data_IF_670522445643
#
_entry.id   IF_670522445643
#
_cell.length_a   1.000
_cell.length_b   1.000
_cell.length_c   1.000
_cell.angle_alpha   90.00
_cell.angle_beta   90.00
_cell.angle_gamma   90.00
#
_symmetry.space_group_name_H-M   'P 1'
#
loop_
_entity.id
_entity.type
_entity.pdbx_description
1 polymer ?
#
# COMPACT_ATOMS: atom_id res chain seq x y z
N UNK A 1 34.77 2.04 4.11
CA UNK A 1 35.37 3.84 4.53
C UNK A 1 34.81 4.09 5.88
N UNK A 2 35.56 4.70 6.74
CA UNK A 2 35.60 4.58 8.66
C UNK A 2 33.91 6.20 8.59
N UNK A 3 33.22 5.49 9.31
CA UNK A 3 31.87 6.15 9.35
C UNK A 3 32.76 8.09 9.97
N UNK A 4 33.43 8.78 9.27
CA UNK A 4 33.81 9.72 9.79
C UNK A 4 34.12 10.76 8.30
N UNK A 5 33.45 10.71 7.36
CA UNK A 5 33.78 11.40 6.05
C UNK A 5 32.12 11.79 5.38
N UNK A 6 31.09 11.31 6.64
CA UNK A 6 29.84 12.02 6.77
C UNK A 6 30.12 13.61 6.81
N UNK A 7 30.78 14.11 6.71
CA UNK A 7 30.82 15.66 6.89
C UNK A 7 29.54 16.45 5.46
N UNK A 8 28.34 16.26 6.18
CA UNK A 8 26.82 17.24 5.18
C UNK A 8 27.96 18.22 4.12
N UNK A 9 28.05 18.06 2.86
CA UNK A 9 27.71 18.96 1.83
C UNK A 9 26.20 19.55 2.27
N UNK A 10 26.56 20.54 2.41
CA UNK A 10 25.41 21.73 2.64
C UNK A 10 24.80 21.34 0.91
N UNK A 11 23.55 21.17 0.59
CA UNK A 11 22.71 20.71 -0.45
C UNK A 11 22.68 22.12 -0.95
N UNK A 12 23.62 22.37 -1.56
CA UNK A 12 23.79 23.99 -2.33
C UNK A 12 22.87 24.19 -3.37
N UNK A 13 22.48 23.46 -4.14
CA UNK A 13 21.41 23.79 -5.11
C UNK A 13 19.57 22.60 -4.55
N UNK A 14 18.86 23.36 -5.73
CA UNK A 14 17.67 23.33 -5.70
C UNK A 14 17.31 21.61 -6.60
N UNK A 15 16.66 20.87 -6.25
CA UNK A 15 16.73 19.81 -6.85
C UNK A 15 15.41 19.66 -8.12
N UNK A 16 15.21 19.15 -9.08
CA UNK A 16 14.46 19.08 -9.89
C UNK A 16 12.79 18.31 -9.15
N UNK A 17 13.14 17.60 -8.26
CA UNK A 17 12.10 16.76 -7.39
C UNK A 17 12.58 16.38 -5.96
N UNK A 18 12.01 16.41 -5.11
CA UNK A 18 11.80 15.66 -3.79
C UNK A 18 10.80 14.74 -3.59
N UNK A 19 10.82 13.55 -3.47
CA UNK A 19 10.23 12.82 -3.10
C UNK A 19 10.42 12.23 -1.64
N UNK A 20 9.03 12.63 -1.10
CA UNK A 20 9.04 12.72 0.55
C UNK A 20 8.19 11.38 0.81
N UNK A 21 8.94 9.93 1.59
CA UNK A 21 8.50 8.61 1.85
C UNK A 21 9.07 7.64 0.94
N UNK A 22 9.73 6.94 1.20
CA UNK A 22 10.13 5.76 0.63
C UNK A 22 9.91 4.63 0.26
N UNK A 23 8.49 4.63 0.58
CA UNK A 23 7.96 3.11 0.22
C UNK A 23 8.25 2.44 -1.48
N UNK A 24 7.67 1.40 -2.15
CA UNK A 24 8.00 0.66 -2.86
C UNK A 24 7.59 1.41 -4.19
N UNK A 25 6.63 2.04 -4.06
CA UNK A 25 6.21 3.12 -5.27
C UNK A 25 7.60 4.08 -5.62
N UNK A 26 7.97 5.23 -4.14
CA UNK A 26 8.91 6.27 -4.67
C UNK A 26 10.59 5.51 -4.76
N UNK A 27 10.25 4.35 -4.48
CA UNK A 27 11.57 3.48 -4.55
C UNK A 27 11.65 3.21 -5.87
N UNK A 28 10.93 2.94 -6.58
CA UNK A 28 10.79 3.04 -8.13
C UNK A 28 11.13 3.87 -9.01
N UNK A 29 10.83 4.87 -8.28
CA UNK A 29 10.65 6.04 -9.25
C UNK A 29 12.10 6.54 -8.77
N UNK A 30 12.50 6.16 -7.68
CA UNK A 30 14.17 6.71 -7.66
C UNK A 30 15.10 5.92 -8.34
N UNK A 31 14.75 4.48 -8.77
CA UNK A 31 15.57 3.83 -9.35
C UNK A 31 15.27 3.91 -10.44
N UNK A 32 14.00 4.68 -11.26
CA UNK A 32 14.10 5.20 -12.97
C UNK A 32 14.52 6.58 -13.25
N UNK A 33 14.05 7.66 -12.12
CA UNK A 33 15.06 8.59 -12.39
C UNK A 33 16.83 8.76 -12.46
N UNK A 34 17.05 7.44 -11.75
CA UNK A 34 18.67 7.09 -11.20
C UNK A 34 19.13 7.10 -12.71
N UNK A 35 18.53 6.84 -14.35
CA UNK A 35 19.26 6.70 -15.26
C UNK A 35 18.81 8.02 -16.14
N UNK A 36 18.31 8.93 -15.35
CA UNK A 36 17.60 10.26 -16.26
C UNK A 36 18.64 11.45 -15.47
N UNK A 37 18.39 12.82 -16.69
CA UNK A 37 19.40 13.83 -16.16
C UNK A 37 18.79 14.31 -15.07
N UNK A 38 17.23 14.11 -14.81
CA UNK A 38 16.71 14.69 -13.65
C UNK A 38 16.79 14.75 -12.07
N UNK A 39 17.55 15.59 -11.72
CA UNK A 39 18.18 15.87 -9.86
C UNK A 39 17.33 15.27 -9.27
N UNK A 40 17.31 13.97 -8.64
CA UNK A 40 15.74 13.54 -7.58
C UNK A 40 16.77 13.49 -6.27
N UNK A 41 16.05 13.59 -5.20
CA UNK A 41 16.64 13.12 -3.89
C UNK A 41 15.00 12.94 -3.37
N UNK A 42 15.40 11.52 -2.34
CA UNK A 42 14.31 10.92 -1.60
C UNK A 42 14.55 10.76 -0.53
N UNK A 43 13.80 11.29 0.41
CA UNK A 43 13.65 11.27 1.80
C UNK A 43 13.08 10.26 2.86
N UNK A 44 13.17 9.30 3.38
CA UNK A 44 13.03 8.34 4.79
C UNK A 44 13.53 8.71 5.98
N UNK A 45 12.29 8.53 6.69
CA UNK A 45 12.40 8.40 8.09
C UNK A 45 13.27 7.36 8.74
N UNK A 46 12.69 6.31 8.64
CA UNK A 46 13.13 5.50 8.90
C UNK A 46 14.62 5.42 8.18
N UNK A 47 15.63 4.47 9.60
CA UNK A 47 16.98 5.03 9.16
C UNK A 47 17.11 3.73 8.12
N UNK A 48 16.59 2.44 7.86
CA UNK A 48 16.59 1.55 6.23
C UNK A 48 15.20 1.27 5.85
N UNK A 49 15.56 0.84 4.62
CA UNK A 49 14.38 0.58 4.32
C UNK A 49 13.63 -0.97 4.77
N UNK A 50 12.21 -0.95 5.42
CA UNK A 50 11.31 -1.80 5.91
C UNK A 50 10.22 -1.99 5.37
N UNK A 51 9.74 -2.55 4.45
CA UNK A 51 8.13 -2.48 3.75
C UNK A 51 7.41 -3.43 4.68
N UNK A 52 6.58 -3.01 5.70
CA UNK A 52 5.71 -4.10 6.12
C UNK A 52 6.27 -5.02 7.01
N UNK A 53 7.26 -4.23 7.70
CA UNK A 53 8.42 -5.90 8.54
C UNK A 53 7.46 -6.20 9.31
N UNK A 54 5.97 -5.89 10.40
CA UNK A 54 5.44 -6.73 11.33
C UNK A 54 4.82 -7.65 10.70
N UNK A 55 4.43 -7.89 9.66
CA UNK A 55 3.78 -9.11 8.52
C UNK A 55 4.26 -10.04 7.90
N UNK A 56 5.62 -9.52 7.98
CA UNK A 56 6.71 -10.25 7.03
C UNK A 56 6.75 -12.17 7.78
N UNK A 57 5.90 -12.72 7.82
CA UNK A 57 5.42 -13.61 7.84
C UNK A 57 6.08 -14.85 6.64
N UNK A 58 7.05 -15.63 7.26
CA UNK A 58 7.88 -16.39 6.67
C UNK A 58 6.83 -17.49 5.37
N UNK A 59 6.02 -17.52 5.51
CA UNK A 59 5.33 -18.24 4.51
C UNK A 59 4.41 -17.56 3.16
N UNK A 60 4.13 -16.05 3.53
CA UNK A 60 3.91 -14.71 3.26
C UNK A 60 4.86 -14.49 1.85
N UNK A 61 3.38 -14.62 0.59
CA UNK A 61 3.91 -14.54 -0.58
C UNK A 61 3.30 -13.12 -1.25
N UNK A 62 3.90 -11.99 -2.31
CA UNK A 62 3.77 -11.22 -3.11
C UNK A 62 2.50 -11.51 -3.51
N UNK A 63 1.03 -11.00 -3.73
CA UNK A 63 0.10 -11.04 -4.66
C UNK A 63 -0.35 -10.66 -5.77
N UNK A 64 1.20 -10.24 -6.75
CA UNK A 64 1.51 -9.69 -7.62
C UNK A 64 2.92 -10.68 -8.13
N UNK A 65 3.20 -11.10 -9.72
CA UNK A 65 4.07 -11.56 -10.02
C UNK A 65 5.08 -10.63 -10.38
N UNK A 66 6.56 -11.58 -9.94
CA UNK A 66 7.94 -10.80 -9.63
C UNK A 66 8.54 -9.78 -10.64
N UNK A 67 7.77 -9.93 -12.09
CA UNK A 67 7.62 -8.84 -13.00
C UNK A 67 7.36 -7.44 -12.28
N UNK A 68 6.19 -7.42 -11.54
CA UNK A 68 5.44 -6.26 -10.83
C UNK A 68 6.79 -5.87 -9.52
N UNK A 69 7.97 -5.90 -10.29
CA UNK A 69 9.33 -4.93 -9.49
C UNK A 69 9.36 -3.87 -9.52
N UNK A 70 10.14 -3.42 -9.18
CA UNK A 70 10.43 -1.87 -9.07
C UNK A 70 10.54 -1.16 -10.55
N UNK A 71 11.25 -1.83 -12.06
CA UNK A 71 11.27 -1.15 -12.73
C UNK A 71 11.30 -1.78 -13.93
N UNK A 72 10.97 -3.13 -14.08
CA UNK A 72 11.18 -4.56 -15.14
C UNK A 72 9.71 -4.02 -15.99
N UNK A 73 8.70 -3.37 -15.69
CA UNK A 73 7.55 -3.27 -16.51
C UNK A 73 7.53 -1.88 -16.87
N UNK A 74 8.37 -0.89 -16.72
CA UNK A 74 9.07 0.15 -17.29
C UNK A 74 10.20 -0.14 -18.54
N UNK A 75 11.55 -0.57 -18.08
CA UNK A 75 12.75 -0.94 -18.62
C UNK A 75 13.44 -2.14 -17.85
N UNK A 76 12.91 -3.79 -18.18
CA UNK A 76 13.55 -5.09 -18.25
C UNK A 76 14.80 -4.83 -18.55
N UNK A 77 15.38 -3.91 -18.94
CA UNK A 77 16.78 -3.71 -19.13
C UNK A 77 17.91 -3.49 -17.43
N UNK A 78 17.09 -2.59 -16.84
CA UNK A 78 17.19 -1.79 -15.66
C UNK A 78 18.32 -2.81 -14.83
N UNK A 79 19.32 -2.11 -13.77
CA UNK A 79 19.98 -2.88 -13.37
C UNK A 79 19.18 -3.22 -12.16
N UNK A 80 18.39 -2.75 -11.57
CA UNK A 80 17.49 -2.53 -10.69
C UNK A 80 16.21 -3.30 -10.46
N UNK A 81 16.30 -4.40 -11.57
CA UNK A 81 15.33 -5.69 -11.49
C UNK A 81 15.66 -6.97 -10.86
N UNK A 82 14.56 -7.17 -10.42
CA UNK A 82 14.67 -8.42 -9.44
C UNK A 82 15.22 -9.38 -9.87
N UNK A 83 15.75 -9.67 -11.12
CA UNK A 83 15.97 -11.07 -11.29
C UNK A 83 17.55 -10.17 -12.21
N UNK A 84 18.10 -8.81 -12.02
CA UNK A 84 19.39 -8.55 -11.70
C UNK A 84 19.50 -8.49 -10.13
N UNK A 85 18.61 -8.18 -9.31
CA UNK A 85 18.94 -8.78 -7.70
C UNK A 85 19.46 -10.05 -7.59
N UNK A 86 18.33 -10.79 -7.81
CA UNK A 86 18.86 -12.48 -7.88
C UNK A 86 20.54 -13.07 -8.50
N UNK A 87 20.71 -12.58 -9.45
CA UNK A 87 22.01 -12.66 -10.45
C UNK A 87 23.07 -12.19 -9.20
N UNK A 88 22.76 -11.32 -8.44
CA UNK A 88 23.68 -10.21 -7.66
C UNK A 88 24.00 -11.37 -6.68
N UNK A 89 23.01 -11.50 -5.88
CA UNK A 89 23.35 -13.02 -4.98
C UNK A 89 23.57 -13.73 -5.02
N UNK A 90 24.10 -14.69 -6.65
CA UNK A 90 24.07 -15.88 -7.07
C UNK A 90 22.76 -16.49 -6.47
N UNK A 91 21.67 -16.30 -6.35
CA UNK A 91 20.51 -17.01 -6.44
C UNK A 91 19.62 -17.43 -7.49
N UNK A 92 19.81 -16.52 -8.81
CA UNK A 92 19.26 -16.75 -10.20
C UNK A 92 19.23 -18.04 -10.40
N UNK A 93 19.75 -19.20 -9.92
CA UNK A 93 19.52 -20.47 -10.22
C UNK A 93 18.85 -21.79 -9.66
N UNK A 94 19.04 -20.76 -8.32
CA UNK A 94 18.17 -21.58 -7.09
C UNK A 94 16.57 -20.96 -7.70
N UNK A 95 16.63 -19.76 -7.69
CA UNK A 95 15.21 -18.84 -8.35
C UNK A 95 14.40 -19.80 -9.47
N UNK A 96 15.17 -19.85 -10.20
CA UNK A 96 14.60 -20.74 -11.89
C UNK A 96 14.33 -21.63 -11.46
N UNK A 97 14.48 -22.86 -10.64
CA UNK A 97 13.98 -24.16 -9.80
C UNK A 97 13.47 -24.14 -8.85
N UNK A 98 12.85 -22.71 -8.10
CA UNK A 98 12.01 -22.45 -7.55
C UNK A 98 10.32 -22.37 -8.14
N UNK A 99 10.80 -21.96 -9.05
CA UNK A 99 9.67 -21.73 -10.28
C UNK A 99 8.21 -21.31 -10.11
N UNK A 100 8.11 -20.04 -9.25
CA UNK A 100 7.03 -19.59 -9.20
C UNK A 100 7.15 -17.81 -9.10
N UNK A 101 5.90 -17.43 -9.70
CA UNK A 101 5.78 -16.24 -9.70
C UNK A 101 5.22 -14.61 -8.71
N UNK A 102 5.06 -15.40 -7.62
CA UNK A 102 4.54 -15.24 -6.41
C UNK A 102 5.95 -15.35 -5.38
N UNK A 103 6.24 -14.30 -4.98
CA UNK A 103 7.92 -14.12 -4.57
C UNK A 103 7.52 -14.42 -2.54
N UNK A 104 8.64 -14.92 -1.73
CA UNK A 104 8.30 -14.36 -0.74
C UNK A 104 8.28 -12.83 -0.16
N UNK A 105 7.10 -12.29 0.85
CA UNK A 105 7.61 -11.11 1.10
C UNK A 105 8.83 -10.66 1.38
N UNK A 106 9.67 -11.55 1.84
CA UNK A 106 10.98 -11.85 2.83
C UNK A 106 12.00 -11.22 2.12
N UNK A 107 11.67 -11.51 0.26
CA UNK A 107 12.89 -11.49 -0.48
C UNK A 107 12.67 -10.68 -1.23
N UNK A 108 11.30 -9.65 -1.41
CA UNK A 108 11.42 -8.60 -2.08
C UNK A 108 11.23 -7.67 -1.16
N UNK A 109 10.93 -7.65 0.27
CA UNK A 109 11.54 -6.76 0.93
C UNK A 109 13.03 -6.66 0.89
N UNK A 110 13.96 -7.58 0.96
CA UNK A 110 15.39 -7.43 0.75
C UNK A 110 15.60 -6.70 -0.55
N UNK A 111 14.99 -7.35 -1.63
CA UNK A 111 15.61 -6.27 -2.97
C UNK A 111 14.93 -5.05 -2.76
N UNK A 112 14.35 -4.66 -2.31
CA UNK A 112 13.94 -3.05 -2.37
C UNK A 112 15.00 -2.77 -1.54
N UNK A 113 15.74 -3.47 0.12
CA UNK A 113 16.41 -2.82 0.38
C UNK A 113 17.60 -2.96 -0.40
N UNK A 114 17.86 -4.17 -1.04
CA UNK A 114 19.23 -3.75 -2.00
C UNK A 114 19.01 -2.54 -2.74
N UNK A 115 18.01 -2.60 -3.51
CA UNK A 115 17.75 -1.35 -4.66
C UNK A 115 18.26 0.08 -3.79
N UNK A 116 17.65 0.23 -2.96
CA UNK A 116 17.59 1.37 -1.51
C UNK A 116 19.46 1.87 -1.35
N UNK A 117 19.90 0.53 -1.38
CA UNK A 117 21.06 0.70 -0.46
C UNK A 117 22.22 0.96 -1.86
N UNK A 118 21.72 0.40 -3.11
CA UNK A 118 22.57 1.02 -4.44
C UNK A 118 22.14 2.41 -4.99
N UNK A 119 21.55 3.27 -4.37
CA UNK A 119 20.79 4.50 -5.10
C UNK A 119 21.26 5.63 -4.48
N UNK A 120 22.39 6.40 -4.95
CA UNK A 120 22.54 7.31 -4.75
C UNK A 120 21.51 8.47 -4.60
N UNK A 121 20.42 8.90 -4.61
CA UNK A 121 19.91 9.77 -4.73
C UNK A 121 18.47 9.36 -3.59
N UNK A 122 18.75 8.24 -2.65
CA UNK A 122 17.96 8.22 -1.33
C UNK A 122 18.93 8.58 -0.10
N UNK A 123 17.84 9.26 1.04
CA UNK A 123 18.32 9.67 2.41
C UNK A 123 17.81 9.14 3.56
N UNK A 124 17.80 8.37 4.33
CA UNK A 124 17.39 7.77 5.33
C UNK A 124 17.30 8.60 6.81
N UNK A 125 16.81 8.19 7.83
CA UNK A 125 16.53 9.10 8.95
C UNK A 125 16.60 10.47 8.64
N UNK A 126 15.85 11.18 7.95
CA UNK A 126 15.19 12.62 7.13
C UNK A 126 13.35 12.36 7.54
N UNK A 127 13.04 12.64 8.87
CA UNK A 127 11.13 12.85 8.86
C UNK A 127 11.50 14.24 8.26
N UNK A 128 10.53 14.30 7.50
CA UNK A 128 10.23 15.58 6.41
C UNK A 128 8.80 16.00 8.16
N UNK A 129 9.00 17.48 8.25
CA UNK A 129 8.00 17.83 9.73
C UNK A 129 7.39 19.16 8.93
N UNK A 130 7.92 19.56 7.55
CA UNK A 130 7.20 20.90 7.18
C UNK A 130 7.44 20.62 5.58
N UNK A 131 6.87 21.79 5.05
CA UNK A 131 7.13 22.13 3.52
C UNK A 131 5.76 23.29 3.32
N UNK A 132 7.44 24.34 2.71
CA UNK A 132 6.26 25.80 2.48
C UNK A 132 6.90 25.86 0.74
N UNK A 133 6.09 26.75 0.04
CA UNK A 133 6.34 27.51 -1.21
C UNK A 133 7.34 28.54 -1.08
N UNK A 134 8.31 28.68 -1.48
CA UNK A 134 9.01 30.22 -2.05
C UNK A 134 8.63 30.87 -3.62
N UNK A 135 7.53 31.71 -3.30
CA UNK A 135 7.23 32.26 -4.23
C UNK A 135 8.54 33.34 -5.25
N UNK A 136 9.30 33.31 -4.43
CA UNK A 136 10.41 34.44 -5.04
C UNK A 136 11.36 33.54 -5.92
N UNK A 137 11.40 32.28 -5.32
CA UNK A 137 12.23 30.96 -6.03
C UNK A 137 11.79 29.81 -6.51
N UNK A 138 10.62 30.27 -6.73
CA UNK A 138 9.78 29.43 -7.15
C UNK A 138 10.32 27.60 -7.08
N UNK A 139 9.83 27.88 -6.43
CA UNK A 139 10.78 26.44 -5.22
C UNK A 139 9.98 25.84 -3.74
N UNK A 140 10.01 24.55 -3.69
CA UNK A 140 9.03 23.87 -2.44
C UNK A 140 10.61 23.95 -1.84
N UNK A 141 10.33 24.18 0.10
CA UNK A 141 11.32 24.39 0.69
C UNK A 141 10.78 22.99 1.70
N UNK A 142 11.39 21.46 2.03
CA UNK A 142 11.61 20.98 3.07
C UNK A 142 12.03 20.58 4.24
N UNK A 143 11.75 20.93 5.18
CA UNK A 143 12.09 21.18 6.11
C UNK A 143 12.52 18.95 6.81
N UNK A 144 13.45 18.62 7.41
CA UNK A 144 13.88 17.51 7.39
C UNK A 144 14.70 17.47 9.02
N UNK A 145 14.23 16.19 9.96
CA UNK A 145 14.85 16.02 11.54
C UNK A 145 14.89 14.68 11.05
N UNK A 146 16.30 14.41 12.06
CA UNK A 146 16.38 13.14 12.37
C UNK A 146 16.28 12.87 13.60
N UNK A 147 14.92 11.68 13.07
CA UNK A 147 14.02 10.95 14.36
C UNK A 147 15.19 10.31 15.36
N UNK A 148 15.95 9.72 15.34
CA UNK A 148 16.95 8.78 15.88
C UNK A 148 17.67 10.06 17.23
N UNK A 149 17.85 10.88 16.99
CA UNK A 149 18.40 12.11 17.85
C UNK A 149 17.27 12.20 18.82
N UNK A 150 16.08 12.47 18.47
CA UNK A 150 15.45 13.01 19.38
C UNK A 150 15.42 11.43 20.78
N UNK A 151 15.49 10.16 20.51
CA UNK A 151 15.44 9.14 21.05
C UNK A 151 16.71 9.40 22.27
N UNK A 152 17.86 9.81 21.82
CA UNK A 152 19.09 10.11 22.39
C UNK A 152 18.99 11.14 23.31
N UNK A 153 18.16 12.07 22.97
CA UNK A 153 18.29 13.93 23.61
C UNK A 153 19.04 14.61 23.44
N UNK A 154 19.24 14.41 22.26
CA UNK A 154 20.15 15.17 21.06
C UNK A 154 19.44 15.82 19.64
N UNK A 155 19.20 17.67 20.31
CA UNK A 155 18.56 18.11 19.10
C UNK A 155 19.06 18.17 17.86
N UNK A 156 18.89 17.53 16.56
CA UNK A 156 19.26 17.63 15.53
C UNK A 156 19.12 18.51 15.25
N UNK A 157 20.01 19.74 14.31
CA UNK A 157 19.67 20.87 13.74
C UNK A 157 18.68 20.42 12.50
N UNK A 158 17.94 21.13 12.02
CA UNK A 158 16.72 20.80 11.16
C UNK A 158 17.76 21.23 9.53
N UNK A 159 17.54 19.90 8.78
CA UNK A 159 18.22 20.16 7.24
C UNK A 159 16.88 20.86 6.54
N UNK A 160 17.24 21.84 5.73
CA UNK A 160 15.91 22.70 4.57
C UNK A 160 16.58 21.76 3.13
N UNK A 161 16.14 21.01 2.79
CA UNK A 161 15.83 21.03 1.04
C UNK A 161 15.26 21.68 0.56
N UNK A 162 15.68 21.95 -0.82
CA UNK A 162 15.11 23.00 -2.46
C UNK A 162 14.83 21.70 -3.29
N UNK A 163 14.07 21.97 -3.74
CA UNK A 163 13.43 21.10 -4.92
C UNK A 163 12.13 22.20 -5.98
N UNK A 164 12.09 21.74 -7.23
CA UNK A 164 11.07 22.53 -8.34
C UNK A 164 9.29 21.86 -7.99
N UNK A 165 9.73 20.26 -7.77
CA UNK A 165 8.52 19.79 -7.84
C UNK A 165 8.76 18.65 -6.53
N UNK A 166 7.80 18.50 -5.99
CA UNK A 166 7.42 17.47 -4.97
C UNK A 166 6.76 15.94 -5.43
N UNK A 167 7.19 14.74 -4.78
CA UNK A 167 6.05 13.48 -5.02
C UNK A 167 6.26 12.90 -3.65
N UNK A 168 4.68 12.75 -3.43
CA UNK A 168 4.44 12.68 -2.13
C UNK A 168 4.18 10.75 -2.26
N UNK A 169 5.17 10.00 -1.40
CA UNK A 169 4.80 8.46 -1.15
C UNK A 169 4.97 8.32 0.11
N UNK A 170 4.32 8.86 0.97
CA UNK A 170 3.94 8.75 2.73
C UNK A 170 3.48 7.44 2.87
N UNK A 171 3.10 6.82 2.04
CA UNK A 171 1.86 5.23 2.23
C UNK A 171 0.99 5.64 3.41
N UNK A 172 0.63 4.32 4.15
CA UNK A 172 -0.97 4.64 4.57
C UNK A 172 0.01 3.41 6.24
N UNK A 173 -0.82 4.43 6.81
CA UNK A 173 -0.84 4.25 8.59
C UNK A 173 -1.99 3.10 8.77
N UNK A 174 -1.22 2.34 9.76
CA UNK A 174 -2.63 1.59 10.90
C UNK A 174 -3.54 1.86 11.22
N UNK A 175 -5.19 1.46 10.49
CA UNK A 175 -6.30 2.09 10.83
C UNK A 175 -7.00 1.19 11.91
N UNK A 176 -6.78 1.85 13.32
CA UNK A 176 -8.01 1.01 14.10
C UNK A 176 -9.12 2.09 14.31
N UNK A 177 -10.21 1.43 14.50
CA UNK A 177 -11.35 2.55 14.69
C UNK A 177 -11.55 3.07 16.29
N UNK A 178 -12.38 3.95 16.57
CA UNK A 178 -12.02 4.77 17.96
C UNK A 178 -12.53 4.34 18.71
N UNK A 179 -13.61 3.42 18.71
CA UNK A 179 -14.34 2.18 19.79
C UNK A 179 -13.17 1.16 20.50
N UNK A 180 -11.86 0.82 19.42
CA UNK A 180 -11.15 -0.28 19.21
C UNK A 180 -10.22 0.15 20.14
N UNK A 181 -9.78 1.83 20.63
CA UNK A 181 -8.91 2.17 20.94
C UNK A 181 -8.50 2.10 22.40
N UNK A 182 -7.28 2.69 22.40
CA UNK A 182 -6.70 2.86 24.47
C UNK A 182 -6.59 1.41 25.02
N UNK A 183 -6.19 0.46 24.41
CA UNK A 183 -5.57 -0.74 25.29
C UNK A 183 -4.49 -0.50 25.24
N UNK A 184 -3.55 -1.87 26.62
CA UNK A 184 -2.80 -1.87 25.87
C UNK A 184 -1.93 -2.79 24.98
N UNK A 185 -1.14 -2.32 24.48
CA UNK A 185 -0.29 -2.59 22.88
C UNK A 185 0.05 -4.15 23.08
N UNK A 186 0.16 -4.22 23.78
CA UNK A 186 0.98 -6.01 24.18
C UNK A 186 -0.34 -7.12 23.37
N UNK A 187 -1.63 -6.40 23.70
CA UNK A 187 -2.77 -7.46 24.08
C UNK A 187 -3.47 -7.08 22.87
N UNK A 188 -3.90 -5.81 22.71
CA UNK A 188 -4.72 -5.45 21.86
C UNK A 188 -4.05 -4.49 20.82
N UNK A 189 -3.65 -5.40 19.35
CA UNK A 189 -2.93 -3.98 18.35
C UNK A 189 -3.04 -4.52 17.15
N UNK A 190 -2.88 -3.72 16.06
CA UNK A 190 -3.31 -3.59 14.83
C UNK A 190 -2.22 -5.07 14.08
N UNK A 191 -2.76 -5.47 13.15
CA UNK A 191 -1.49 -6.58 12.82
C UNK A 191 -0.16 -6.35 12.24
N UNK A 192 0.01 -5.44 11.59
CA UNK A 192 0.84 -4.25 11.48
C UNK A 192 1.88 -4.42 12.50
N UNK A 193 1.90 -5.04 13.38
CA UNK A 193 2.84 -5.14 14.86
C UNK A 193 2.63 -6.39 15.00
N UNK A 194 2.37 -7.82 14.44
CA UNK A 194 1.88 -8.87 14.82
C UNK A 194 3.24 -9.69 15.19
N UNK A 195 3.80 -9.72 14.12
CA UNK A 195 5.49 -10.53 14.71
C UNK A 195 6.41 -10.08 15.62
N UNK A 196 6.04 -8.68 16.01
CA UNK A 196 6.81 -8.31 17.25
C UNK A 196 5.65 -8.80 18.52
N UNK A 197 5.07 -9.14 18.58
CA UNK A 197 3.31 -9.73 19.70
C UNK A 197 3.35 -11.12 19.24
N UNK A 198 4.16 -12.20 18.56
CA UNK A 198 3.77 -13.22 18.16
C UNK A 198 3.64 -14.22 19.59
N UNK A 199 4.84 -13.80 20.51
CA UNK A 199 5.51 -14.71 21.14
C UNK A 199 3.95 -14.37 22.84
N UNK A 200 3.96 -13.00 22.70
CA UNK A 200 2.66 -12.44 23.69
C UNK A 200 1.51 -13.52 23.26
N UNK A 201 0.74 -13.71 21.82
CA UNK A 201 0.14 -14.31 21.40
C UNK A 201 -0.21 -15.91 21.77
N UNK A 202 1.23 -16.72 21.22
CA UNK A 202 1.55 -17.92 22.11
C UNK A 202 1.06 -18.17 23.26
N UNK A 203 1.74 -17.25 24.18
CA UNK A 203 1.58 -17.06 25.78
C UNK A 203 0.00 -17.21 26.21
N UNK A 204 -0.73 -16.81 25.34
CA UNK A 204 -2.27 -16.12 25.86
C UNK A 204 -2.99 -17.56 25.70
N UNK A 205 -4.08 -17.44 26.93
CA UNK A 205 -5.31 -19.02 26.51
C UNK A 205 -6.22 -18.81 25.56
N UNK A 206 -6.45 -17.54 24.71
CA UNK A 206 -6.96 -17.35 23.97
C UNK A 206 -6.96 -16.03 22.76
N UNK A 207 -7.00 -16.15 21.94
CA UNK A 207 -6.76 -14.98 20.64
C UNK A 207 -7.98 -14.45 19.86
N UNK A 208 -8.00 -13.62 19.36
CA UNK A 208 -9.09 -12.68 18.45
C UNK A 208 -8.22 -12.29 17.17
N UNK A 209 -8.72 -12.66 16.28
CA UNK A 209 -8.56 -12.46 14.94
C UNK A 209 -9.59 -11.37 14.51
N UNK A 210 -9.73 -9.97 14.18
CA UNK A 210 -10.63 -9.41 13.51
C UNK A 210 -10.33 -8.67 12.48
N UNK A 211 -11.32 -9.17 11.43
CA UNK A 211 -11.55 -8.66 10.26
C UNK A 211 -11.14 -9.49 8.78
N UNK A 212 -10.94 -9.11 7.31
CA UNK A 212 -11.42 -10.04 6.49
C UNK A 212 -10.48 -10.02 5.37
N UNK A 213 -9.10 -9.28 5.53
CA UNK A 213 -8.66 -9.41 4.90
C UNK A 213 -7.13 -10.15 4.61
N UNK A 214 -6.71 -10.26 3.95
CA UNK A 214 -5.08 -11.47 3.40
C UNK A 214 -4.67 -11.28 4.80
N UNK A 215 -4.01 -9.91 5.61
CA UNK A 215 -3.42 -9.97 6.41
C UNK A 215 -4.27 -10.51 7.88
N UNK A 216 -5.59 -10.77 8.13
CA UNK A 216 -6.00 -11.31 8.98
C UNK A 216 -6.14 -12.66 8.65
N UNK A 217 -6.01 -12.95 7.40
CA UNK A 217 -5.89 -14.59 6.93
C UNK A 217 -4.71 -15.19 7.23
N UNK A 218 -3.04 -14.13 7.34
CA UNK A 218 -2.59 -14.69 6.87
C UNK A 218 -2.12 -14.91 8.59
N UNK A 219 -2.09 -14.33 9.86
CA UNK A 219 -2.04 -14.33 11.05
C UNK A 219 -2.56 -15.97 11.46
N UNK A 220 -4.06 -15.43 11.22
CA UNK A 220 -5.00 -16.63 11.47
C UNK A 220 -4.34 -18.50 11.37
N UNK A 221 -3.88 -17.81 10.17
CA UNK A 221 -3.14 -19.20 9.62
C UNK A 221 -1.74 -19.62 10.01
N UNK A 222 -1.26 -18.61 10.36
CA UNK A 222 0.28 -18.61 11.68
C UNK A 222 0.05 -19.03 12.54
N UNK A 223 -0.93 -18.36 13.27
CA UNK A 223 -1.09 -18.98 15.08
C UNK A 223 -2.25 -20.54 14.60
N UNK A 224 -3.00 -20.84 13.54
CA UNK A 224 -3.26 -21.94 13.40
C UNK A 224 -2.35 -23.32 13.54
N UNK A 225 -1.11 -23.15 12.64
CA UNK A 225 -0.30 -23.95 12.51
C UNK A 225 0.60 -24.19 13.95
N UNK A 226 0.42 -22.97 14.93
CA UNK A 226 1.45 -22.97 16.12
C UNK A 226 0.22 -23.75 17.04
N UNK A 227 -0.54 -23.64 17.01
CA UNK A 227 -2.21 -24.00 18.05
C UNK A 227 -1.28 -25.54 18.84
N UNK A 228 -1.57 -26.41 18.17
CA UNK A 228 -1.05 -27.62 18.82
C UNK A 228 0.18 -27.74 19.80
N UNK A 229 1.13 -26.74 19.53
CA UNK A 229 2.25 -26.76 20.80
C UNK A 229 1.79 -25.54 21.94
N UNK A 230 0.73 -24.72 21.82
CA UNK A 230 0.30 -23.92 22.53
C UNK A 230 -0.76 -23.86 23.47
N UNK A 231 -1.65 -24.55 22.76
CA UNK A 231 -3.12 -24.64 23.22
C UNK A 231 -3.95 -23.83 23.64
N UNK A 232 -3.85 -23.12 23.16
CA UNK A 232 -5.00 -21.63 23.01
C UNK A 232 -6.40 -21.86 21.87
N UNK A 233 -7.38 -20.93 22.87
CA UNK A 233 -8.12 -20.92 21.71
C UNK A 233 -8.12 -19.74 20.72
N UNK A 234 -8.81 -20.08 19.18
CA UNK A 234 -8.58 -18.98 18.31
C UNK A 234 -9.66 -18.80 17.46
N UNK A 235 -10.11 -17.29 17.69
CA UNK A 235 -11.00 -17.26 17.21
C UNK A 235 -11.04 -16.05 16.06
N UNK A 236 -11.60 -16.04 14.84
CA UNK A 236 -12.03 -15.12 13.84
C UNK A 236 -13.59 -14.19 13.67
N UNK A 237 -13.28 -13.11 13.80
CA UNK A 237 -14.87 -12.25 13.33
C UNK A 237 -14.52 -11.37 12.29
N UNK A 238 -15.12 -11.30 11.41
CA UNK A 238 -15.46 -10.31 10.50
C UNK A 238 -16.77 -9.47 9.86
N UNK A 239 -16.47 -8.38 9.78
CA UNK A 239 -18.02 -7.58 9.59
C UNK A 239 -18.54 -8.10 7.94
N UNK A 240 -17.75 -8.62 7.27
CA UNK A 240 -17.94 -9.50 5.99
C UNK A 240 -18.95 -10.11 5.83
N UNK A 241 -19.48 -10.14 4.56
CA UNK A 241 -20.47 -11.26 4.45
C UNK A 241 -19.82 -12.47 4.55
N UNK A 242 -18.60 -12.43 4.35
CA UNK A 242 -18.06 -14.17 4.27
C UNK A 242 -16.63 -13.92 4.47
N UNK A 243 -15.62 -14.90 4.17
CA UNK A 243 -14.12 -15.15 3.95
C UNK A 243 -14.18 -15.21 2.25
N UNK A 244 -14.09 -14.66 1.87
CA UNK A 244 -14.14 -14.51 0.24
C UNK A 244 -12.61 -13.90 -0.36
N UNK A 245 -12.60 -14.70 -1.33
CA UNK A 245 -11.22 -14.90 -1.71
C UNK A 245 -10.98 -13.81 -2.91
N UNK A 246 -10.02 -13.05 -2.86
CA UNK A 246 -9.55 -12.07 -3.89
C UNK A 246 -9.96 -12.22 -5.16
N UNK A 247 -10.70 -11.80 -6.04
CA UNK A 247 -10.78 -11.76 -7.60
C UNK A 247 -9.43 -11.83 -8.52
N UNK A 248 -8.78 -13.20 -9.04
CA UNK A 248 -7.34 -13.55 -9.36
C UNK A 248 -7.62 -14.35 -10.90
N UNK A 249 -9.24 -13.94 -11.27
CA UNK A 249 -9.53 -15.10 -13.06
C UNK A 249 -8.75 -14.11 -13.69
N UNK A 250 -7.73 -14.72 -14.84
CA UNK A 250 -7.00 -13.31 -16.13
C UNK A 250 -7.89 -12.31 -16.78
N UNK A 251 -9.34 -12.79 -16.63
CA UNK A 251 -10.46 -11.19 -17.11
C UNK A 251 -10.12 -10.65 -16.19
N UNK A 252 -10.71 -11.21 -14.66
CA UNK A 252 -10.69 -10.04 -13.32
C UNK A 252 -9.49 -8.99 -13.38
N UNK A 253 -8.55 -9.42 -13.39
CA UNK A 253 -7.04 -8.85 -13.49
C UNK A 253 -7.15 -8.09 -14.78
N UNK A 254 -7.70 -7.98 -15.60
CA UNK A 254 -7.17 -7.03 -16.58
C UNK A 254 -7.83 -5.77 -16.18
N UNK A 255 -8.68 -5.33 -14.78
CA UNK A 255 -8.83 -3.57 -13.98
C UNK A 255 -7.82 -3.13 -13.67
N UNK A 256 -6.00 -4.52 -13.56
CA UNK A 256 -5.32 -3.82 -13.26
C UNK A 256 -4.23 -3.36 -13.85
N UNK A 257 -4.70 -2.66 -15.15
CA UNK A 257 -3.93 -2.30 -16.34
C UNK A 257 -4.25 -0.62 -16.28
N UNK A 258 -3.29 0.38 -17.02
CA UNK A 258 -3.00 1.28 -17.38
C UNK A 258 -4.71 1.57 -18.03
N UNK A 259 -5.23 0.76 -18.92
CA UNK A 259 -6.40 1.02 -19.82
C UNK A 259 -7.21 1.46 -18.96
N UNK A 260 -7.74 0.34 -17.50
CA UNK A 260 -8.59 0.44 -17.15
C UNK A 260 -8.59 1.93 -16.16
N UNK A 261 -7.02 2.11 -15.14
CA UNK A 261 -6.60 3.49 -14.75
C UNK A 261 -7.31 4.29 -15.92
N UNK A 262 -6.67 4.33 -16.88
CA UNK A 262 -7.21 5.66 -17.66
C UNK A 262 -9.04 5.83 -18.07
N UNK A 263 -9.31 4.51 -18.11
CA UNK A 263 -11.14 4.73 -18.02
C UNK A 263 -11.83 5.00 -17.18
N UNK A 264 -11.72 4.57 -16.11
CA UNK A 264 -11.85 5.25 -15.21
C UNK A 264 -11.67 6.54 -14.47
N UNK A 265 -10.28 7.16 -14.79
CA UNK A 265 -10.03 8.31 -14.54
C UNK A 265 -11.51 9.05 -15.46
N UNK A 266 -11.40 9.09 -16.70
CA UNK A 266 -12.41 9.39 -17.69
C UNK A 266 -13.87 9.79 -17.16
N UNK A 267 -13.99 8.45 -15.94
CA UNK A 267 -15.61 8.63 -15.75
C UNK A 267 -16.33 9.70 -14.90
N UNK A 268 -17.07 10.13 -14.61
CA UNK A 268 -17.75 11.35 -13.70
C UNK A 268 -17.29 10.92 -12.47
N UNK A 269 -17.09 12.07 -11.82
CA UNK A 269 -17.13 11.79 -9.93
C UNK A 269 -17.72 11.09 -9.28
N UNK A 270 -19.19 11.16 -9.57
CA UNK A 270 -20.01 10.67 -8.85
C UNK A 270 -20.41 8.60 -9.41
N UNK A 271 -20.04 8.24 -10.55
CA UNK A 271 -19.70 7.15 -11.49
C UNK A 271 -18.16 6.24 -10.58
N UNK A 272 -17.50 7.53 -10.45
CA UNK A 272 -16.18 6.81 -9.48
C UNK A 272 -16.45 6.32 -8.35
N UNK A 273 -17.41 7.62 -7.35
CA UNK A 273 -17.58 7.54 -5.99
C UNK A 273 -18.99 5.76 -5.80
N UNK A 274 -19.23 5.30 -6.93
CA UNK A 274 -20.27 4.69 -6.71
C UNK A 274 -19.89 3.19 -7.11
N UNK A 275 -18.92 3.18 -8.35
CA UNK A 275 -18.48 1.79 -8.51
C UNK A 275 -17.38 1.59 -7.60
N UNK A 276 -16.34 2.62 -7.36
CA UNK A 276 -14.78 1.67 -6.25
C UNK A 276 -15.87 1.08 -4.80
N UNK A 277 -16.48 1.25 -4.47
CA UNK A 277 -16.94 0.21 -3.49
C UNK A 277 -17.30 -0.66 -3.86
N UNK A 278 -18.01 -0.93 -4.90
CA UNK A 278 -18.74 -2.50 -5.96
C UNK A 278 -17.30 -2.79 -6.09
N UNK A 279 -15.94 -2.72 -5.55
CA UNK A 279 -15.22 -3.40 -6.89
C UNK A 279 -14.00 -4.02 -5.95
N UNK A 280 -15.00 -3.99 -4.20
CA UNK A 280 -14.10 -4.21 -3.05
C UNK A 280 -13.21 -5.57 -3.17
N UNK A 281 -13.70 -6.78 -3.91
CA UNK A 281 -13.46 -8.25 -4.10
C UNK A 281 -11.95 -7.94 -5.35
N UNK A 282 -12.18 -7.06 -5.83
CA UNK A 282 -10.51 -6.50 -6.81
C UNK A 282 -9.46 -6.84 -5.82
N UNK A 283 -9.69 -6.60 -4.30
CA UNK A 283 -8.50 -5.86 -3.88
C UNK A 283 -8.67 -6.17 -1.96
N UNK A 284 -9.60 -6.27 -1.62
CA UNK A 284 -9.62 -6.25 -0.27
C UNK A 284 -9.76 -7.84 0.35
N UNK A 285 -9.81 -8.80 -0.84
CA UNK A 285 -9.91 -10.69 -0.57
C UNK A 285 -9.04 -11.18 0.13
N UNK A 286 -9.00 -12.35 0.33
CA UNK A 286 -8.30 -13.53 0.76
C UNK A 286 -7.69 -14.18 -0.25
N UNK A 287 -6.29 -14.35 -0.79
CA UNK A 287 -5.85 -15.36 -1.60
C UNK A 287 -6.32 -16.94 -1.63
N UNK A 288 -6.37 -16.72 -2.80
CA UNK A 288 -6.82 -18.31 -2.33
C UNK A 288 -6.33 -19.75 -2.11
N UNK A 289 -5.08 -19.47 -2.28
CA UNK A 289 -3.95 -20.49 -1.76
C UNK A 289 -3.82 -20.67 0.10
N UNK A 290 -4.50 -19.09 0.64
CA UNK A 290 -4.31 -18.93 2.09
C UNK A 290 -5.44 -19.59 2.50
N UNK A 291 -6.22 -18.89 1.73
CA UNK A 291 -8.19 -19.82 2.19
C UNK A 291 -8.32 -21.26 2.11
N UNK A 292 -7.46 -22.00 0.95
CA UNK A 292 -7.53 -23.37 0.89
C UNK A 292 -7.05 -24.08 2.05
N UNK A 293 -5.77 -23.24 2.69
CA UNK A 293 -4.32 -24.20 3.41
C UNK A 293 -5.18 -23.81 4.72
N UNK A 294 -6.01 -22.23 5.07
CA UNK A 294 -6.74 -22.45 6.50
C UNK A 294 -8.19 -23.93 6.43
N UNK A 295 -8.21 -24.05 5.51
CA UNK A 295 -9.68 -24.95 5.63
C UNK A 295 -8.54 -26.50 5.76
N UNK A 296 -7.76 -26.77 5.04
CA UNK A 296 -6.93 -28.19 4.78
C UNK A 296 -6.74 -28.29 6.30
N UNK A 297 -6.11 -27.29 6.88
CA UNK A 297 -5.48 -27.69 8.51
C UNK A 297 -6.20 -27.94 9.34
N UNK A 298 -7.50 -27.27 9.12
CA UNK A 298 -8.79 -27.02 10.14
C UNK A 298 -9.05 -28.29 9.78
N UNK A 299 -9.68 -29.09 8.70
CA UNK A 299 -10.27 -30.32 8.34
C UNK A 299 -9.15 -31.73 8.73
N UNK A 300 -8.06 -31.73 8.67
CA UNK A 300 -6.97 -32.25 9.28
C UNK A 300 -6.50 -32.87 10.85
N UNK A 301 -7.47 -31.38 11.41
CA UNK A 301 -7.58 -31.53 12.55
C UNK A 301 -8.53 -32.04 13.48
N UNK A 302 -9.18 -32.45 12.43
CA UNK A 302 -11.01 -32.63 13.08
C UNK A 302 -10.78 -34.47 12.57
N UNK A 303 -9.53 -34.88 12.41
CA UNK A 303 -9.67 -36.26 12.06
C UNK A 303 -10.06 -37.26 13.63
N UNK A 304 -10.37 -38.31 13.17
CA UNK A 304 -10.90 -39.05 14.55
C UNK A 304 -11.59 -38.26 14.67
N UNK A 305 -12.52 -37.23 14.82
CA UNK A 305 -13.68 -36.57 15.82
C UNK A 305 -13.63 -35.59 16.39
N UNK A 306 -11.81 -35.32 16.65
CA UNK A 306 -11.70 -34.14 17.42
C UNK A 306 -12.20 -32.95 16.72
N UNK A 307 -12.39 -31.85 17.22
CA UNK A 307 -12.79 -30.25 17.67
C UNK A 307 -11.71 -29.92 17.78
N UNK A 308 -10.93 -28.53 16.63
CA UNK A 308 -10.40 -27.75 16.73
C UNK A 308 -10.96 -26.63 17.49
N UNK A 309 -10.11 -26.38 18.84
CA UNK A 309 -10.38 -24.95 19.35
C UNK A 309 -10.63 -23.51 18.65
N UNK A 310 -11.25 -23.38 17.79
CA UNK A 310 -11.36 -22.87 16.78
C UNK A 310 -12.74 -22.22 17.13
N UNK A 311 -13.10 -20.79 16.71
CA UNK A 311 -14.40 -19.75 15.98
C UNK A 311 -14.28 -19.20 15.18
N UNK A 312 -15.24 -19.58 14.42
CA UNK A 312 -15.02 -18.20 12.95
C UNK A 312 -16.52 -17.60 12.37
N UNK A 313 -16.71 -16.60 12.72
CA UNK A 313 -17.95 -16.01 12.40
C UNK A 313 -17.97 -14.95 11.62
N UNK A 314 -18.54 -14.90 10.39
CA UNK A 314 -18.37 -14.00 9.49
C UNK A 314 -19.67 -12.73 9.66
N UNK A 315 -20.20 -11.88 9.25
CA UNK A 315 -21.23 -10.75 9.29
C UNK A 315 -21.31 -10.12 10.93
N UNK A 316 -20.21 -10.08 10.98
CA UNK A 316 -19.92 -10.14 12.56
C UNK A 316 -19.33 -8.35 13.03
N UNK A 317 -19.72 -7.21 13.38
CA UNK A 317 -19.14 -6.47 13.62
C UNK A 317 -18.48 -6.65 15.39
N UNK A 318 -17.30 -5.88 15.66
CA UNK A 318 -16.96 -5.60 16.52
C UNK A 318 -17.18 -4.00 16.95
N UNK A 319 -18.22 -4.39 17.86
CA UNK A 319 -18.60 -2.60 18.22
C UNK A 319 -17.67 -1.78 18.85
N UNK A 320 -17.01 -2.93 20.24
CA UNK A 320 -16.39 -2.21 21.15
C UNK A 320 -15.47 -3.32 21.95
N UNK A 321 -14.59 -2.67 22.74
CA UNK A 321 -13.65 -3.68 23.49
C UNK A 321 -13.61 -2.90 24.68
N UNK A 322 -13.50 -3.58 26.20
CA UNK A 322 -13.29 -3.61 27.61
C UNK A 322 -12.56 -4.18 28.04
N UNK A 323 -11.48 -3.68 29.15
CA UNK A 323 -11.11 -4.80 29.77
C UNK A 323 -11.47 -5.43 30.91
N UNK A 324 -11.19 -6.52 31.04
CA UNK A 324 -12.34 -7.49 32.09
C UNK A 324 -11.04 -8.59 32.45
N UNK A 325 -11.03 -8.33 34.09
CA UNK A 325 -9.46 -8.78 34.31
C UNK A 325 -8.36 -9.00 33.50
N UNK A 326 -7.52 -10.00 33.82
CA UNK A 326 -6.51 -10.27 32.89
C UNK A 326 -6.68 -10.06 31.35
N UNK A 327 -7.97 -10.06 30.80
CA UNK A 327 -8.10 -9.95 29.64
C UNK A 327 -9.26 -9.20 29.06
N UNK A 328 -9.79 -9.17 27.81
CA UNK A 328 -10.78 -8.38 27.23
C UNK A 328 -12.25 -8.59 26.94
N UNK A 329 -13.18 -8.25 26.80
CA UNK A 329 -14.32 -8.56 26.54
C UNK A 329 -14.96 -7.91 25.56
N UNK A 330 -14.65 -8.39 24.05
CA UNK A 330 -15.87 -7.35 23.29
C UNK A 330 -16.88 -7.61 23.10
N UNK A 331 -17.53 -6.17 22.70
CA UNK A 331 -18.79 -6.50 22.40
C UNK A 331 -19.17 -6.44 20.95
N UNK A 332 -19.69 -7.75 20.34
CA UNK A 332 -19.95 -8.20 19.11
C UNK A 332 -21.58 -7.87 18.72
N UNK A 333 -21.90 -7.63 16.89
CA UNK A 333 -23.40 -7.49 16.33
C UNK A 333 -22.99 -8.38 15.46
N UNK A 334 -23.72 -9.70 15.17
CA UNK A 334 -24.08 -10.18 14.13
C UNK A 334 -25.25 -9.60 13.01
N UNK A 335 -25.01 -8.55 12.28
CA UNK A 335 -25.59 -7.79 11.72
C UNK A 335 -26.59 -7.73 10.83
N UNK A 336 -26.75 -9.76 10.04
CA UNK A 336 -27.93 -10.05 9.61
C UNK A 336 -28.93 -10.30 10.43
N UNK A 337 -28.93 -11.14 11.85
CA UNK A 337 -30.01 -11.47 12.69
C UNK A 337 -30.14 -9.96 12.95
N UNK A 338 -29.26 -9.33 13.46
CA UNK A 338 -29.50 -7.85 14.11
C UNK A 338 -28.66 -8.28 15.93
N UNK A 339 -28.15 -9.04 16.53
CA UNK A 339 -27.92 -10.02 17.68
C UNK A 339 -26.74 -9.52 17.83
N UNK A 340 -26.87 -9.04 19.25
CA UNK A 340 -25.43 -8.18 19.94
C UNK A 340 -25.25 -10.04 20.79
N UNK A 341 -23.83 -9.78 21.10
CA UNK A 341 -23.27 -10.85 21.67
C UNK A 341 -21.97 -10.22 22.64
N UNK A 342 -21.36 -11.01 23.54
CA UNK A 342 -19.91 -10.57 24.33
C UNK A 342 -19.20 -12.00 23.73
N UNK A 343 -18.20 -11.69 23.84
CA UNK A 343 -16.92 -12.63 23.39
C UNK A 343 -15.88 -12.17 24.04
N UNK A 344 -15.20 -13.29 25.03
CA UNK A 344 -14.09 -12.98 25.69
C UNK A 344 -12.84 -13.34 25.39
N UNK A 345 -11.57 -12.75 25.15
CA UNK A 345 -10.38 -13.32 24.31
C UNK A 345 -9.08 -12.34 25.42
N UNK A 346 -8.04 -12.93 25.69
CA UNK A 346 -6.45 -12.37 26.02
C UNK A 346 -6.06 -11.67 25.60
N UNK A 347 -6.11 -11.88 23.77
CA UNK A 347 -5.30 -11.31 22.79
C UNK A 347 -6.51 -10.78 21.73
N UNK A 348 -6.34 -9.73 21.44
CA UNK A 348 -7.27 -8.76 20.44
C UNK A 348 -5.91 -8.33 18.79
N UNK A 349 -6.32 -9.19 18.16
CA UNK A 349 -5.45 -8.78 16.94
C UNK A 349 -6.01 -8.01 16.01
N UNK A 350 -5.94 -6.93 15.78
CA UNK A 350 -7.07 -5.82 14.32
C UNK A 350 -6.38 -6.13 13.15
N UNK A 351 -6.96 -6.84 12.40
CA UNK A 351 -6.83 -6.76 10.45
C UNK A 351 -7.43 -5.70 10.05
N UNK A 352 -7.64 -4.34 10.89
CA UNK A 352 -8.89 -3.17 10.60
C UNK A 352 -8.04 -2.70 9.38
N UNK A 353 -6.86 -2.75 8.64
CA UNK A 353 -6.59 -2.28 7.08
C UNK A 353 -5.78 -0.86 7.50
N UNK A 354 -5.75 -0.12 6.18
CA UNK A 354 -4.70 0.82 6.33
C UNK A 354 -5.63 1.82 6.06
N UNK A 355 -5.41 3.41 6.20
CA UNK A 355 -5.68 4.44 6.15
C UNK A 355 -5.14 5.41 5.70
N UNK A 356 -5.42 6.95 4.49
CA UNK A 356 -4.26 7.44 4.37
C UNK A 356 -4.48 9.16 5.06
N UNK A 357 -3.84 9.60 6.26
CA UNK A 357 -4.34 10.38 6.24
C UNK A 357 -3.39 11.87 5.82
N UNK A 358 -4.16 12.79 5.91
CA UNK A 358 -3.12 14.03 5.01
C UNK A 358 -1.88 14.51 6.08
N UNK A 359 -0.76 14.24 5.14
CA UNK A 359 0.62 14.62 5.80
C UNK A 359 0.00 16.00 6.74
N UNK A 360 0.64 15.88 8.18
CA UNK A 360 0.94 17.17 8.72
C UNK A 360 1.98 18.10 8.35
N UNK A 361 2.89 17.83 7.37
CA UNK A 361 4.06 18.61 7.23
C UNK A 361 3.41 19.34 5.96
N UNK A 362 2.33 19.07 5.28
CA UNK A 362 1.48 19.71 4.41
C UNK A 362 0.65 21.56 4.66
N UNK A 363 0.30 21.10 6.31
CA UNK A 363 -0.10 22.42 6.97
C UNK A 363 0.09 23.72 6.52
N UNK A 364 1.59 24.19 6.39
CA UNK A 364 1.88 24.73 5.67
C UNK A 364 1.54 25.54 3.93
N UNK A 365 1.38 24.55 3.15
CA UNK A 365 0.55 24.63 1.98
C UNK A 365 -0.57 24.33 1.79
N UNK A 366 -1.41 23.54 2.51
CA UNK A 366 -2.68 23.01 2.57
C UNK A 366 -3.83 24.22 1.80
N UNK A 367 -3.52 25.58 2.21
CA UNK A 367 -4.77 26.29 1.34
C UNK A 367 -4.59 26.75 -0.06
N UNK A 368 -3.49 25.90 -1.02
CA UNK A 368 -2.96 26.26 -2.09
C UNK A 368 -3.36 24.65 -2.57
N UNK A 369 -3.89 23.44 -1.98
CA UNK A 369 -3.88 22.05 -2.73
C UNK A 369 -4.93 22.25 -3.24
N UNK A 370 -5.46 21.69 -4.30
CA UNK A 370 -6.65 21.64 -5.04
C UNK A 370 -7.46 20.64 -4.17
N UNK A 371 -8.56 20.72 -4.02
CA UNK A 371 -9.74 19.60 -3.65
C UNK A 371 -11.17 19.35 -3.99
N UNK A 372 -11.69 18.47 -3.93
CA UNK A 372 -12.99 17.55 -4.84
C UNK A 372 -13.74 18.85 -3.73
N UNK A 373 -15.12 18.42 -4.16
CA UNK A 373 -16.49 18.51 -3.38
C UNK A 373 -16.36 17.78 -2.03
N UNK A 374 -15.94 16.83 -2.47
CA UNK A 374 -15.51 15.94 -1.20
C UNK A 374 -14.28 16.26 0.32
N UNK A 375 -14.10 17.15 -0.54
CA UNK A 375 -12.81 17.35 0.33
C UNK A 375 -11.44 16.67 0.05
N UNK A 376 -11.30 15.92 -0.67
CA UNK A 376 -10.20 14.99 -1.23
C UNK A 376 -9.14 16.00 -2.36
N UNK A 377 -8.11 15.04 -2.51
CA UNK A 377 -7.14 15.79 -3.23
C UNK A 377 -7.56 15.49 -4.90
N UNK A 378 -7.70 16.59 -5.48
CA UNK A 378 -8.21 16.58 -6.89
C UNK A 378 -6.96 15.80 -7.68
N UNK A 379 -6.67 14.98 -7.94
CA UNK A 379 -5.73 13.95 -8.50
C UNK A 379 -5.82 13.76 -9.94
N UNK A 380 -5.16 14.49 -10.85
CA UNK A 380 -5.30 14.33 -12.30
C UNK A 380 -4.72 13.13 -12.66
N UNK A 381 -4.37 12.87 -14.29
CA UNK A 381 -3.78 11.63 -15.18
C UNK A 381 -2.94 11.38 -15.54
N UNK A 382 -1.65 11.98 -14.81
CA UNK A 382 -0.41 12.07 -14.74
C UNK A 382 -0.45 11.73 -13.16
N UNK A 383 -1.01 12.14 -12.30
CA UNK A 383 -1.10 11.93 -10.61
C UNK A 383 -0.22 13.38 -10.28
N UNK A 384 -0.52 14.21 -10.95
CA UNK A 384 -0.28 15.62 -10.13
C UNK A 384 -1.50 15.87 -9.23
N UNK A 385 -1.41 16.79 -8.35
CA UNK A 385 -2.57 17.49 -7.50
C UNK A 385 -2.35 18.59 -8.24
N UNK A 386 -3.49 19.29 -8.17
CA UNK A 386 -3.60 20.59 -8.53
C UNK A 386 -3.30 21.46 -6.87
N UNK A 387 -2.13 22.58 -7.35
CA UNK A 387 -1.76 23.53 -6.88
C UNK A 387 -1.52 25.07 -6.91
N UNK A 388 -1.90 26.00 -6.53
CA UNK A 388 -2.03 26.96 -6.78
C UNK A 388 -0.81 27.88 -6.81
N UNK A 389 0.34 27.25 -7.46
CA UNK A 389 1.93 27.82 -7.73
C UNK A 389 2.19 27.10 -8.85
N UNK A 390 3.34 27.51 -9.33
CA UNK A 390 4.29 27.03 -10.28
C UNK A 390 4.49 25.60 -10.42
N UNK A 391 5.20 25.25 -8.84
CA UNK A 391 5.29 24.16 -8.81
C UNK A 391 4.52 22.66 -8.72
N UNK A 392 4.82 21.74 -8.84
CA UNK A 392 4.07 20.69 -9.03
C UNK A 392 4.19 19.23 -7.84
N UNK A 393 3.24 19.20 -7.40
CA UNK A 393 3.10 18.28 -6.26
C UNK A 393 2.70 16.39 -6.72
N UNK A 394 3.01 15.38 -7.08
CA UNK A 394 2.55 14.05 -7.60
C UNK A 394 2.37 13.69 -6.35
N UNK A 395 1.76 12.37 -6.31
CA UNK A 395 0.76 11.78 -5.59
C UNK A 395 1.48 9.95 -5.81
N UNK A 396 2.03 9.18 -5.07
CA UNK A 396 1.78 8.08 -4.79
C UNK A 396 1.52 7.03 -4.47
N UNK A 397 0.66 6.24 -4.71
CA UNK A 397 -0.08 5.30 -4.02
C UNK A 397 -1.58 5.71 -3.03
N UNK A 398 -2.54 7.53 -3.68
CA UNK A 398 -2.87 8.19 -3.47
C UNK A 398 -3.94 8.35 -4.73
N UNK A 399 -4.79 9.02 -4.47
CA UNK A 399 -6.45 8.89 -5.22
C UNK A 399 -6.74 7.43 -5.46
N UNK A 400 -7.65 6.54 -5.03
CA UNK A 400 -8.21 5.55 -5.46
C UNK A 400 -9.52 6.05 -5.71
N UNK A 401 -10.37 7.06 -5.46
CA UNK A 401 -11.78 7.86 -6.05
C UNK A 401 -11.35 8.63 -7.37
N UNK A 402 -10.31 8.65 -8.23
CA UNK A 402 -9.59 8.96 -9.14
C UNK A 402 -9.08 8.01 -10.07
N UNK A 403 -8.46 7.42 -9.49
CA UNK A 403 -7.65 5.98 -10.55
C UNK A 403 -7.99 4.69 -10.28
N UNK A 404 -8.81 4.30 -9.67
CA UNK A 404 -9.57 3.10 -8.95
C UNK A 404 -8.68 1.98 -8.43
N UNK A 405 -9.05 0.85 -8.21
CA UNK A 405 -8.54 -0.38 -7.50
C UNK A 405 -7.11 -0.20 -7.72
N UNK A 406 -6.54 0.02 -9.22
CA UNK A 406 -5.23 -0.18 -9.29
C UNK A 406 -3.90 0.48 -8.69
N UNK A 407 -4.96 1.42 -7.45
CA UNK A 407 -3.96 2.42 -7.21
C UNK A 407 -2.93 2.10 -6.12
N UNK A 408 -3.59 1.18 -5.30
CA UNK A 408 -2.14 0.15 -4.60
C UNK A 408 -1.53 -0.92 -5.38
N UNK A 409 -1.93 -0.90 -6.03
CA UNK A 409 -0.76 -2.42 -7.09
C UNK A 409 0.50 -2.08 -7.25
N UNK A 410 1.15 -2.89 -6.79
CA UNK A 410 3.08 -2.98 -7.19
C UNK A 410 2.90 -3.10 -8.84
N UNK A 411 2.11 -3.79 -9.74
CA UNK A 411 2.50 -3.90 -11.21
C UNK A 411 1.81 -2.53 -11.82
N UNK A 412 0.97 -1.73 -11.02
CA UNK A 412 1.19 -0.22 -12.23
C UNK A 412 1.81 0.64 -11.29
N UNK A 413 3.07 0.07 -10.36
CA UNK A 413 4.17 0.99 -9.92
C UNK A 413 4.17 1.57 -11.31
N UNK A 414 5.14 0.91 -11.99
CA UNK A 414 5.97 1.18 -13.33
C UNK A 414 5.54 2.11 -14.10
N UNK A 415 4.12 1.92 -14.29
CA UNK A 415 3.24 2.60 -14.81
C UNK A 415 3.17 4.06 -14.47
N UNK A 416 2.86 4.46 -13.00
CA UNK A 416 2.95 5.45 -12.41
C UNK A 416 3.75 6.55 -12.56
N UNK A 417 5.00 5.44 -12.38
CA UNK A 417 6.33 6.38 -12.47
C UNK A 417 6.75 6.52 -13.84
N UNK A 418 6.13 6.01 -15.01
CA UNK A 418 6.72 6.25 -16.10
C UNK A 418 6.07 7.66 -16.47
N UNK A 419 4.97 7.79 -15.97
CA UNK A 419 3.86 9.24 -15.96
C UNK A 419 4.31 10.72 -15.28
N UNK A 420 4.75 9.81 -14.11
CA UNK A 420 5.11 11.13 -13.18
C UNK A 420 6.49 11.23 -14.04
N UNK A 421 7.33 10.68 -14.66
CA UNK A 421 8.54 10.90 -15.04
C UNK A 421 8.45 11.52 -16.47
N UNK A 422 7.36 11.43 -16.97
CA UNK A 422 7.28 12.14 -18.45
C UNK A 422 6.94 13.40 -18.33
N UNK A 423 6.11 13.80 -17.34
CA UNK A 423 5.54 14.98 -16.47
C UNK A 423 7.11 16.03 -16.22
N UNK A 424 7.89 15.32 -15.27
CA UNK A 424 8.96 15.76 -14.98
C UNK A 424 10.22 16.12 -16.10
N UNK A 425 10.37 15.49 -16.67
CA UNK A 425 11.42 15.75 -17.75
C UNK A 425 11.06 16.46 -19.45
N UNK A 426 9.45 15.95 -19.28
CA UNK A 426 8.80 16.79 -20.41
C UNK A 426 9.44 15.91 -21.79
N UNK A 427 9.83 14.66 -21.63
CA UNK A 427 10.17 13.64 -23.24
C UNK A 427 9.43 12.31 -22.41
N UNK A 428 8.99 11.38 -23.58
CA UNK A 428 8.86 9.84 -22.79
C UNK A 428 10.21 9.44 -22.82
N UNK A 429 10.73 9.22 -21.52
CA UNK A 429 12.10 8.42 -21.18
C UNK A 429 11.66 6.71 -21.41
N UNK A 430 10.71 6.57 -20.43
CA UNK A 430 9.91 4.97 -20.62
C UNK A 430 8.67 4.80 -21.26
N UNK A 431 8.64 3.79 -22.12
CA UNK A 431 7.34 3.53 -23.16
C UNK A 431 5.90 3.62 -21.81
N UNK A 432 4.98 4.55 -22.20
CA UNK A 432 3.39 4.34 -21.56
C UNK A 432 2.34 3.35 -22.19
N UNK A 433 2.72 1.73 -22.18
CA UNK A 433 1.86 1.01 -23.13
C UNK A 433 0.37 1.30 -23.05
N UNK A 434 -0.40 1.58 -24.38
CA UNK A 434 -1.95 1.86 -24.43
C UNK A 434 -2.44 0.86 -24.67
N UNK A 435 -2.29 -0.73 -25.13
CA UNK A 435 -2.90 -1.56 -25.45
C UNK A 435 -2.56 -2.69 -25.25
N UNK A 436 -2.52 -2.97 -23.69
CA UNK A 436 -1.72 -4.12 -22.99
C UNK A 436 -2.44 -5.23 -22.82
N UNK A 437 -3.63 -5.35 -23.26
CA UNK A 437 -4.89 -6.06 -22.59
C UNK A 437 -6.41 -6.24 -23.86
N UNK A 438 -6.64 -7.63 -23.45
CA UNK A 438 -7.64 -7.89 -24.35
C UNK A 438 -8.92 -7.11 -24.53
N UNK A 439 -9.44 -6.61 -23.42
CA UNK A 439 -10.82 -6.17 -22.72
C UNK A 439 -10.79 -4.38 -23.42
N UNK A 440 -11.76 -3.59 -24.12
CA UNK A 440 -11.80 -2.50 -24.51
C UNK A 440 -13.21 -1.92 -23.05
N UNK A 441 -12.01 -0.98 -21.91
CA UNK A 441 -13.13 -0.83 -21.72
C UNK A 441 -14.01 0.41 -21.65
N UNK A 442 -13.42 0.88 -22.73
CA UNK A 442 -14.45 2.63 -23.25
C UNK A 442 -15.23 2.16 -24.36
N UNK A 443 -16.32 2.42 -24.54
CA UNK A 443 -17.11 2.53 -25.80
C UNK A 443 -16.02 3.15 -27.17
N UNK A 444 -15.59 4.18 -26.84
CA UNK A 444 -14.70 4.78 -28.13
C UNK A 444 -13.73 3.60 -28.63
N UNK A 445 -13.02 3.29 -27.58
CA UNK A 445 -11.80 2.45 -28.20
C UNK A 445 -12.21 0.86 -28.88
N UNK A 446 -13.44 0.90 -28.35
CA UNK A 446 -14.37 -0.84 -28.69
C UNK A 446 -14.83 -0.21 -30.18
N UNK A 447 -15.58 0.61 -29.82
CA UNK A 447 -16.06 1.29 -31.50
C UNK A 447 -14.89 1.34 -32.42
N UNK A 448 -13.65 1.63 -32.38
CA UNK A 448 -12.93 3.08 -33.49
C UNK A 448 -12.05 1.30 -33.66
N UNK A 449 -12.32 0.41 -33.08
CA UNK A 449 -11.36 -1.11 -33.89
C UNK A 449 -12.46 -2.00 -34.22
N UNK A 450 -13.52 -2.33 -34.09
CA UNK A 450 -14.50 -2.68 -34.49
C UNK A 450 -15.25 -2.85 -35.80
N UNK A 451 -14.90 -3.12 -36.80
CA UNK A 451 -15.35 -3.05 -37.96
C UNK A 451 -16.87 -3.05 -38.63
N UNK A 452 -18.11 -3.49 -37.54
CA UNK A 452 -19.44 -3.49 -37.46
C UNK A 452 -20.33 -2.72 -36.22
N UNK A 453 -19.17 -1.56 -35.79
CA UNK A 453 -19.64 -1.00 -34.52
C UNK A 453 -19.39 0.66 -35.10
N UNK A 454 -20.83 1.32 -34.48
CA UNK A 454 -20.88 2.77 -34.67
C UNK A 454 -21.68 3.37 -33.08
N UNK A 455 -21.06 4.09 -32.88
CA UNK A 455 -21.46 5.21 -31.96
C UNK A 455 -23.27 6.13 -32.48
N UNK A 456 -23.85 5.54 -31.64
CA UNK A 456 -25.47 5.87 -31.83
C UNK A 456 -25.01 7.36 -30.63
N UNK A 457 -25.28 8.77 -31.58
CA UNK A 457 -25.32 9.58 -31.14
C UNK A 457 -26.33 9.67 -30.70
N UNK A 458 -26.41 9.96 -29.68
CA UNK A 458 -27.16 10.52 -28.57
C UNK A 458 -27.51 12.18 -28.55
N UNK A 459 -28.86 12.52 -29.00
CA UNK A 459 -29.56 14.04 -28.51
C UNK A 459 -28.96 14.40 -27.33
N UNK A 460 -28.13 15.21 -26.70
CA UNK A 460 -27.89 15.32 -25.61
C UNK A 460 -29.28 16.03 -25.40
N UNK A 461 -30.17 15.88 -24.48
CA UNK A 461 -31.08 16.41 -23.80
C UNK A 461 -30.78 17.65 -23.71
N UNK A 462 -31.59 19.14 -23.53
CA UNK A 462 -30.90 19.82 -22.90
C UNK A 462 -31.28 19.74 -21.46
N UNK A 463 -30.46 20.32 -20.74
CA UNK A 463 -30.54 20.30 -19.09
C UNK A 463 -31.60 21.74 -19.40
N UNK A 464 -32.77 21.87 -18.94
CA UNK A 464 -33.88 22.47 -18.43
C UNK A 464 -33.16 22.75 -17.49
N UNK A 465 -32.62 24.64 -17.65
CA UNK A 465 -32.65 25.61 -16.71
C UNK A 465 -33.86 25.63 -16.02
N UNK A 466 -33.77 25.81 -14.57
CA UNK A 466 -34.69 26.23 -13.49
C UNK A 466 -34.19 26.00 -12.27
#
# INVERSE_FOLDING_TARGET
MTAADEMEASDEGAYDVLGIGLGPFNLGLAALLSDTDCDALFLEQKPEFEWHGGMLIEDATLEVPFMADLVTLADPTSDYSYLNYLRRHNRLYEFYFYETFQVPRREYDDYCRWVAENLGNTRFSRRVTNVRYDESAREFRATARNPENGKTGETSEPVEYRAKDIVLGVGSVPFVPESLRGHPEEDVFHSASYLNRRERCLDANSITVVGSGQSAAEIFLDLLRQQPEADFRLDWFTRSDGFFPMEYSKLGLQHFTPEYTQYFHGLSQETKDDLLPEQGLLYKGIDENTSEEIYDLLYERSVGGDDPNVGMLATTEVEDISQVGDGYRLICKQWQVGERFAHGSEVVILGTGYHRPTPSFLAGIEGRIDRDAKGRLRVESDFEIGFDAPGRIFVQNAGMHAHGVGTPDLGLGCYRNARIIESLVGDEVYPVDSDTVFQDFSVERFVSKSPNSERLHGKRTPLQED
#
